data_IF_419713938915
#
_entry.id   IF_419713938915
#
_cell.length_a   1.000
_cell.length_b   1.000
_cell.length_c   1.000
_cell.angle_alpha   90.00
_cell.angle_beta   90.00
_cell.angle_gamma   90.00
#
_symmetry.space_group_name_H-M   'P 1'
#
loop_
_entity.id
_entity.type
_entity.pdbx_description
1 polymer ?
#
# COMPACT_ATOMS: atom_id res chain seq x y z
N UNK A 1 -14.16 -25.09 54.82
CA UNK A 1 -14.16 -23.75 54.30
C UNK A 1 -13.10 -24.35 52.37
N UNK A 2 -13.70 -24.72 51.54
CA UNK A 2 -12.54 -25.43 50.79
C UNK A 2 -12.17 -24.25 49.63
N UNK A 3 -10.55 -24.91 50.14
CA UNK A 3 -9.49 -24.11 49.09
C UNK A 3 -9.59 -24.36 47.48
N UNK A 4 -10.08 -23.35 46.92
CA UNK A 4 -10.13 -23.17 45.63
C UNK A 4 -8.87 -22.92 44.96
N UNK A 5 -8.25 -24.32 44.24
CA UNK A 5 -6.93 -24.58 43.41
C UNK A 5 -6.54 -22.90 43.20
N UNK A 6 -5.36 -22.89 43.08
CA UNK A 6 -4.72 -21.63 42.55
C UNK A 6 -4.54 -22.48 41.16
N UNK A 7 -4.72 -23.02 40.57
CA UNK A 7 -4.51 -23.85 39.40
C UNK A 7 -5.87 -23.21 38.53
N UNK A 8 -6.87 -23.14 38.84
CA UNK A 8 -7.85 -22.98 38.16
C UNK A 8 -7.98 -21.36 38.21
N UNK A 9 -8.05 -21.07 38.54
CA UNK A 9 -7.22 -19.08 38.62
C UNK A 9 -5.86 -18.37 37.02
N UNK A 10 -5.22 -19.59 37.20
CA UNK A 10 -3.99 -19.42 36.40
C UNK A 10 -5.11 -19.88 34.67
N UNK A 11 -5.65 -21.02 35.05
CA UNK A 11 -6.62 -21.29 33.49
C UNK A 11 -6.90 -19.71 33.08
N UNK A 12 -7.58 -19.51 33.92
CA UNK A 12 -8.63 -18.06 33.47
C UNK A 12 -7.71 -16.95 33.00
N UNK A 13 -6.56 -16.95 33.52
CA UNK A 13 -5.56 -16.13 32.80
C UNK A 13 -5.13 -15.94 31.62
N UNK A 14 -5.13 -17.21 30.72
CA UNK A 14 -4.55 -17.30 29.93
C UNK A 14 -5.32 -17.74 28.62
N UNK A 15 -6.90 -17.91 28.99
CA UNK A 15 -8.15 -18.11 28.00
C UNK A 15 -8.15 -16.57 27.66
N UNK A 16 -7.98 -15.15 27.89
CA UNK A 16 -7.82 -13.64 27.90
C UNK A 16 -7.19 -13.24 26.14
N UNK A 17 -6.57 -13.94 25.22
CA UNK A 17 -5.83 -13.51 24.31
C UNK A 17 -6.62 -13.68 23.10
N UNK A 18 -7.72 -14.02 23.17
CA UNK A 18 -8.45 -14.17 21.66
C UNK A 18 -9.51 -12.96 21.08
N UNK A 19 -8.73 -12.10 21.46
CA UNK A 19 -10.02 -11.07 21.31
C UNK A 19 -9.89 -10.91 19.78
N UNK A 20 -10.55 -11.42 18.91
CA UNK A 20 -10.68 -11.52 17.29
C UNK A 20 -11.01 -9.84 17.44
N UNK A 21 -10.79 -9.03 16.74
CA UNK A 21 -10.66 -7.87 16.49
C UNK A 21 -12.55 -7.43 15.62
N UNK A 22 -13.11 -6.84 16.10
CA UNK A 22 -14.36 -6.88 15.43
C UNK A 22 -14.44 -6.25 14.14
N UNK A 23 -13.50 -5.90 13.69
CA UNK A 23 -13.56 -5.44 12.20
C UNK A 23 -12.14 -5.69 11.59
N UNK A 24 -11.77 -6.30 10.68
CA UNK A 24 -10.74 -6.38 10.28
C UNK A 24 -10.01 -5.15 9.78
N UNK A 25 -8.71 -4.51 9.96
CA UNK A 25 -7.57 -3.79 9.58
C UNK A 25 -8.49 -3.27 8.52
N UNK A 26 -8.91 -2.11 7.95
CA UNK A 26 -9.47 -1.30 6.94
C UNK A 26 -8.41 -0.20 6.73
N UNK A 27 -7.80 0.29 5.46
CA UNK A 27 -7.15 1.26 5.01
C UNK A 27 -7.91 2.49 5.80
N UNK A 28 -6.86 3.33 6.25
CA UNK A 28 -7.41 4.90 6.66
C UNK A 28 -6.99 5.72 5.71
N UNK A 29 -7.54 6.53 4.67
CA UNK A 29 -8.96 6.61 4.76
C UNK A 29 -9.82 5.43 4.40
N UNK A 30 -10.57 4.80 4.24
CA UNK A 30 -11.41 3.36 3.66
C UNK A 30 -11.36 4.07 1.61
N UNK A 31 -11.30 2.81 1.53
CA UNK A 31 -11.28 3.13 -0.11
C UNK A 31 -12.37 3.77 -0.45
N UNK A 32 -12.55 5.37 -1.80
CA UNK A 32 -13.67 5.61 -2.15
C UNK A 32 -14.47 4.44 -2.87
N UNK A 33 -15.94 4.52 -3.36
CA UNK A 33 -16.58 3.84 -4.01
C UNK A 33 -16.28 3.40 -5.26
N UNK A 34 -15.84 4.75 -5.94
CA UNK A 34 -15.26 4.56 -7.11
C UNK A 34 -14.25 3.86 -7.80
N UNK A 35 -13.43 3.52 -6.07
CA UNK A 35 -12.05 2.32 -6.60
C UNK A 35 -12.79 0.80 -6.92
N UNK A 36 -14.10 1.05 -6.95
CA UNK A 36 -14.50 -0.26 -7.44
C UNK A 36 -15.68 -0.49 -8.26
N UNK A 37 -15.44 -0.88 -9.97
CA UNK A 37 -16.68 -0.58 -11.12
C UNK A 37 -16.74 -1.87 -11.71
N UNK A 38 -17.91 -2.01 -12.21
CA UNK A 38 -17.86 -3.05 -13.41
C UNK A 38 -16.92 -3.24 -14.33
N UNK A 39 -16.30 -3.98 -14.94
CA UNK A 39 -15.43 -4.09 -16.26
C UNK A 39 -15.63 -5.40 -16.21
N UNK A 40 -16.00 -6.01 -17.70
CA UNK A 40 -16.44 -7.00 -18.35
C UNK A 40 -15.93 -7.21 -19.50
N UNK A 41 -14.64 -7.68 -19.30
CA UNK A 41 -13.52 -7.51 -20.69
C UNK A 41 -12.75 -8.21 -20.85
N UNK A 42 -12.11 -9.17 -21.25
CA UNK A 42 -11.64 -10.71 -21.57
C UNK A 42 -10.11 -9.58 -21.57
N UNK A 43 -10.21 -8.27 -22.04
CA UNK A 43 -8.55 -7.54 -22.27
C UNK A 43 -8.32 -6.86 -20.91
N UNK A 44 -8.97 -7.05 -20.16
CA UNK A 44 -9.13 -6.12 -18.76
C UNK A 44 -7.73 -5.76 -18.62
N UNK A 45 -7.19 -6.85 -18.30
CA UNK A 45 -5.35 -7.04 -17.25
C UNK A 45 -4.81 -6.06 -18.18
N UNK A 46 -4.71 -6.25 -19.71
CA UNK A 46 -4.17 -5.63 -20.58
C UNK A 46 -4.45 -4.18 -21.03
N UNK A 47 -5.13 -3.46 -20.67
CA UNK A 47 -5.98 -2.38 -20.77
C UNK A 47 -5.78 -1.69 -19.67
N UNK A 48 -5.67 -2.76 -18.62
CA UNK A 48 -5.12 -2.09 -17.42
C UNK A 48 -3.59 -1.64 -17.05
N UNK A 49 -3.03 -3.18 -17.77
CA UNK A 49 -1.35 -2.24 -18.04
C UNK A 49 -0.83 -1.12 -18.70
N UNK A 50 -1.54 -0.79 -20.09
CA UNK A 50 -1.70 0.19 -20.74
C UNK A 50 -1.74 1.12 -20.10
N UNK A 51 -2.75 1.32 -19.77
CA UNK A 51 -3.52 2.45 -18.74
C UNK A 51 -2.07 3.31 -17.71
N UNK A 52 -1.81 2.00 -16.98
CA UNK A 52 -0.75 2.76 -15.57
C UNK A 52 0.27 2.84 -16.09
N UNK A 53 0.61 2.37 -17.53
CA UNK A 53 2.20 2.55 -18.30
C UNK A 53 1.97 3.84 -18.87
N UNK A 54 1.29 4.21 -19.14
CA UNK A 54 0.75 5.66 -20.38
C UNK A 54 1.06 6.40 -19.02
N UNK A 55 0.45 6.21 -17.56
CA UNK A 55 0.30 7.31 -16.74
C UNK A 55 1.48 7.58 -15.98
N UNK A 56 2.65 6.88 -16.61
CA UNK A 56 4.09 6.95 -16.18
C UNK A 56 4.43 5.87 -14.95
N UNK A 57 3.56 4.89 -14.52
CA UNK A 57 3.70 3.96 -13.62
C UNK A 57 4.86 2.45 -14.03
N UNK A 58 5.70 2.11 -13.18
CA UNK A 58 6.14 0.99 -13.33
C UNK A 58 5.77 -0.22 -13.23
N UNK A 59 5.37 -1.04 -13.63
CA UNK A 59 5.21 -2.75 -12.84
C UNK A 59 5.79 -2.81 -12.24
N UNK A 60 5.64 -3.23 -11.33
CA UNK A 60 6.28 -4.38 -10.15
C UNK A 60 6.17 -5.43 -10.24
N UNK A 61 5.38 -6.29 -10.48
CA UNK A 61 4.67 -7.46 -10.82
C UNK A 61 2.88 -8.02 -11.40
N UNK A 62 2.96 -8.93 -12.14
CA UNK A 62 1.82 -9.51 -12.97
C UNK A 62 1.20 -10.59 -12.50
N UNK A 63 0.39 -11.34 -11.94
CA UNK A 63 -0.19 -12.21 -11.42
C UNK A 63 -1.30 -12.21 -12.37
N UNK A 64 -1.49 -13.00 -13.62
CA UNK A 64 -2.81 -13.15 -14.36
C UNK A 64 -3.66 -14.45 -13.99
N UNK A 65 -3.49 -15.09 -13.26
CA UNK A 65 -3.80 -16.44 -12.61
C UNK A 65 -5.13 -15.43 -11.80
N UNK A 66 -4.56 -14.50 -10.89
CA UNK A 66 -5.16 -14.06 -9.34
C UNK A 66 -6.05 -12.61 -10.43
N UNK A 67 -5.54 -12.03 -11.80
CA UNK A 67 -5.68 -11.11 -12.04
C UNK A 67 -5.10 -9.51 -11.77
N UNK A 68 -4.17 -9.76 -11.06
CA UNK A 68 -3.71 -8.78 -9.92
C UNK A 68 -2.42 -8.36 -11.04
N UNK A 69 -2.43 -7.04 -10.48
CA UNK A 69 -1.68 -5.95 -11.50
C UNK A 69 -0.82 -5.01 -9.82
N UNK A 70 0.51 -5.18 -10.09
CA UNK A 70 1.26 -3.90 -9.26
C UNK A 70 2.26 -3.44 -10.16
N UNK A 71 1.94 -2.05 -9.90
CA UNK A 71 2.90 -1.16 -10.09
C UNK A 71 2.67 0.33 -9.41
N UNK A 72 4.17 0.81 -9.39
CA UNK A 72 4.81 1.87 -8.49
C UNK A 72 5.21 3.13 -9.59
N UNK A 73 5.08 4.23 -8.85
CA UNK A 73 5.92 5.18 -9.24
C UNK A 73 6.37 6.33 -8.59
N UNK A 74 7.94 6.90 -9.10
CA UNK A 74 8.67 7.62 -7.39
C UNK A 74 8.73 8.89 -7.94
N UNK A 75 8.51 9.75 -7.16
CA UNK A 75 8.74 11.10 -7.95
C UNK A 75 9.50 11.77 -5.89
N UNK A 76 10.62 12.60 -7.20
CA UNK A 76 11.31 13.27 -5.84
C UNK A 76 10.57 14.07 -5.47
N UNK A 77 10.58 15.06 -4.04
CA UNK A 77 9.71 15.46 -3.26
C UNK A 77 10.82 17.10 -2.95
N UNK A 78 10.76 18.04 -4.11
CA UNK A 78 11.52 19.15 -4.23
C UNK A 78 11.16 20.09 -2.73
N UNK A 79 11.48 20.63 -2.07
CA UNK A 79 11.21 21.26 -1.03
C UNK A 79 10.63 20.78 -0.23
N UNK A 80 10.65 19.58 0.37
CA UNK A 80 9.98 18.59 1.17
C UNK A 80 10.12 18.78 2.60
N UNK A 81 10.23 19.52 3.66
CA UNK A 81 10.24 19.85 4.94
C UNK A 81 10.08 18.61 5.57
N UNK A 82 10.77 17.92 6.17
CA UNK A 82 10.00 16.44 7.36
C UNK A 82 9.88 17.58 8.45
N UNK A 83 8.98 18.02 9.02
CA UNK A 83 8.25 19.08 10.35
C UNK A 83 9.21 17.85 11.60
N UNK A 84 9.39 16.85 11.57
CA UNK A 84 9.79 15.84 12.21
C UNK A 84 11.34 15.80 12.47
N UNK A 85 12.20 15.95 11.65
CA UNK A 85 13.73 16.69 11.55
C UNK A 85 14.29 17.17 12.54
N UNK A 86 14.04 16.44 13.93
CA UNK A 86 14.68 17.08 14.98
C UNK A 86 15.82 16.56 15.29
N UNK A 87 16.90 16.87 14.44
CA UNK A 87 18.61 17.13 14.40
C UNK A 87 18.83 17.57 15.44
N UNK A 88 17.99 17.93 16.73
CA UNK A 88 18.87 18.28 18.04
C UNK A 88 17.95 17.67 18.77
N UNK A 89 17.22 16.65 18.98
CA UNK A 89 16.34 15.83 20.27
C UNK A 89 17.36 14.97 20.84
N UNK A 90 18.20 15.17 22.09
CA UNK A 90 19.25 14.27 22.95
C UNK A 90 18.72 13.25 22.96
N UNK A 91 19.05 12.04 22.37
CA UNK A 91 18.96 10.52 22.75
C UNK A 91 17.77 9.52 21.87
N UNK A 92 18.17 10.00 20.30
CA UNK A 92 17.80 8.02 20.18
C UNK A 92 18.91 7.33 19.10
N UNK A 93 18.96 6.56 19.86
CA UNK A 93 19.85 5.45 18.69
C UNK A 93 21.63 5.94 17.82
N UNK A 94 22.46 5.23 18.30
CA UNK A 94 23.29 5.53 17.39
C UNK A 94 23.03 4.42 16.31
N UNK A 95 22.53 4.33 15.21
CA UNK A 95 22.28 3.35 14.12
C UNK A 95 24.01 3.04 13.56
N UNK A 96 24.76 1.96 14.28
CA UNK A 96 25.81 1.91 13.89
C UNK A 96 25.29 0.04 13.11
N UNK A 97 25.36 0.05 11.89
CA UNK A 97 25.04 -0.82 11.24
C UNK A 97 23.48 -1.47 10.71
N UNK A 98 23.27 -1.35 9.12
CA UNK A 98 21.79 -1.52 8.67
C UNK A 98 21.29 -2.44 9.11
N UNK A 99 19.94 -2.43 9.19
CA UNK A 99 18.91 -3.06 9.58
C UNK A 99 18.65 -4.12 10.66
N UNK A 100 18.34 -4.56 11.34
CA UNK A 100 17.32 -5.24 12.29
C UNK A 100 16.82 -4.68 13.26
N UNK A 101 15.56 -3.81 12.50
CA UNK A 101 14.44 -3.02 14.06
C UNK A 101 13.57 -4.37 14.12
N UNK A 102 13.77 -4.45 15.49
CA UNK A 102 12.36 -5.74 15.76
C UNK A 102 11.47 -4.86 16.37
N UNK A 103 10.47 -3.73 15.34
CA UNK A 103 9.24 -3.07 15.85
C UNK A 103 8.45 -4.05 15.74
N UNK A 104 7.40 -3.86 17.01
CA UNK A 104 6.15 -5.19 16.64
C UNK A 104 5.29 -3.96 16.22
N UNK A 105 5.20 -4.63 14.71
CA UNK A 105 4.01 -4.06 14.29
C UNK A 105 4.79 -4.94 12.59
N UNK A 106 2.79 -5.58 11.84
CA UNK A 106 3.30 -6.08 10.96
C UNK A 106 3.21 -5.71 9.26
N UNK A 107 4.31 -5.33 9.19
CA UNK A 107 4.55 -4.87 8.04
C UNK A 107 5.49 -5.26 6.67
N UNK A 108 5.21 -6.04 6.26
CA UNK A 108 6.52 -6.64 5.30
C UNK A 108 6.59 -5.71 4.21
N UNK A 109 7.60 -4.93 4.04
CA UNK A 109 7.67 -4.18 2.66
C UNK A 109 8.75 -4.45 1.82
N UNK A 110 8.51 -5.42 0.65
CA UNK A 110 9.29 -5.56 -0.18
C UNK A 110 9.62 -3.96 -1.25
N UNK A 111 11.07 -3.89 -1.17
CA UNK A 111 11.19 -2.81 -2.08
C UNK A 111 12.25 -3.37 -3.38
N UNK A 112 11.98 -3.83 -4.03
CA UNK A 112 12.42 -3.92 -5.42
C UNK A 112 12.47 -2.64 -6.04
N UNK A 113 13.89 -2.08 -6.56
CA UNK A 113 13.88 -1.26 -7.45
C UNK A 113 14.44 0.12 -7.53
N UNK A 114 15.18 0.85 -6.20
CA UNK A 114 16.03 1.77 -6.29
C UNK A 114 16.46 1.93 -5.07
N UNK A 115 18.18 2.12 -4.79
CA UNK A 115 18.85 2.25 -3.57
C UNK A 115 18.57 2.65 -2.31
N UNK A 116 17.70 1.97 -1.97
CA UNK A 116 16.95 2.51 -0.50
C UNK A 116 18.35 1.94 0.87
N UNK A 117 19.65 2.94 0.36
CA UNK A 117 20.42 2.46 1.21
C UNK A 117 20.96 3.89 1.99
N UNK A 118 20.73 4.12 3.17
CA UNK A 118 21.10 5.41 4.11
C UNK A 118 22.51 6.12 4.04
N UNK A 119 22.43 7.07 2.63
CA UNK A 119 23.44 7.61 2.29
C UNK A 119 22.96 9.03 2.68
N UNK A 120 23.53 10.14 3.19
CA UNK A 120 23.77 11.31 3.65
C UNK A 120 23.17 12.31 2.22
N UNK A 121 22.08 13.00 2.36
CA UNK A 121 22.02 13.76 1.11
C UNK A 121 21.16 13.09 0.07
N UNK A 122 20.54 12.17 0.38
CA UNK A 122 19.08 11.92 -0.56
C UNK A 122 18.47 12.48 -0.76
N UNK A 123 17.80 13.11 -2.03
CA UNK A 123 16.53 13.96 -1.95
C UNK A 123 15.30 12.93 -1.71
N UNK A 124 14.15 13.51 -0.76
CA UNK A 124 12.88 13.01 -0.17
C UNK A 124 12.44 12.76 -1.65
N UNK A 125 11.79 11.41 -1.44
CA UNK A 125 10.99 10.57 -2.28
C UNK A 125 9.86 10.54 -2.00
N UNK A 126 8.69 10.52 -3.25
CA UNK A 126 7.24 9.89 -2.73
C UNK A 126 7.49 8.13 -3.62
N UNK A 127 6.99 7.35 -3.27
CA UNK A 127 6.57 6.61 -3.78
C UNK A 127 4.88 6.02 -3.75
N UNK A 128 4.67 6.02 -4.71
CA UNK A 128 3.21 5.71 -5.22
C UNK A 128 3.03 4.65 -5.84
N UNK A 129 2.00 3.87 -4.94
CA UNK A 129 2.03 2.31 -5.65
C UNK A 129 0.52 1.99 -5.45
N UNK A 130 0.24 1.29 -6.81
CA UNK A 130 -1.13 1.25 -7.35
C UNK A 130 -1.44 -0.67 -7.45
N UNK A 131 -2.31 -1.12 -6.98
CA UNK A 131 -2.48 -2.40 -6.85
C UNK A 131 -4.18 -2.42 -7.93
N UNK A 132 -4.13 -3.31 -8.70
CA UNK A 132 -5.13 -3.55 -9.45
C UNK A 132 -5.84 -4.95 -9.31
N UNK A 133 -6.88 -5.57 -8.67
CA UNK A 133 -7.59 -6.51 -9.05
C UNK A 133 -8.59 -6.67 -9.82
N UNK A 134 -8.19 -7.79 -10.68
CA UNK A 134 -9.30 -8.00 -12.67
C UNK A 134 -10.29 -8.67 -11.55
N UNK A 135 -11.38 -8.98 -11.86
CA UNK A 135 -11.91 -10.53 -11.97
C UNK A 135 -12.94 -10.53 -13.16
N UNK A 136 -13.82 -11.27 -13.04
CA UNK A 136 -14.80 -11.27 -14.35
C UNK A 136 -15.51 -10.28 -14.52
N UNK A 137 -15.98 -9.66 -13.53
CA UNK A 137 -16.96 -8.75 -13.38
C UNK A 137 -16.21 -7.27 -13.30
N UNK A 138 -15.40 -6.76 -12.24
CA UNK A 138 -14.99 -5.97 -11.96
C UNK A 138 -13.70 -5.59 -11.73
N UNK A 139 -13.29 -4.18 -11.37
CA UNK A 139 -12.13 -3.87 -10.83
C UNK A 139 -12.07 -3.29 -9.75
N UNK A 140 -11.05 -3.81 -8.70
CA UNK A 140 -10.92 -3.20 -7.54
C UNK A 140 -9.18 -2.67 -7.67
N UNK A 141 -9.16 -1.08 -7.58
CA UNK A 141 -8.23 -0.73 -7.04
C UNK A 141 -7.57 -0.36 -5.40
N UNK A 142 -6.45 -0.35 -5.58
CA UNK A 142 -5.95 0.13 -4.27
C UNK A 142 -4.54 0.56 -4.12
N UNK A 143 -4.71 1.86 -3.51
CA UNK A 143 -3.28 2.91 -3.78
C UNK A 143 -2.52 3.36 -2.85
N UNK A 144 -1.85 3.31 -2.33
CA UNK A 144 -0.88 3.41 -1.34
C UNK A 144 0.02 4.54 -1.67
N UNK A 145 0.33 5.52 -0.89
CA UNK A 145 1.45 6.55 -1.15
C UNK A 145 2.71 6.43 0.18
N UNK A 146 3.80 6.42 0.04
CA UNK A 146 4.43 6.73 1.13
C UNK A 146 5.79 7.27 0.80
N UNK A 147 5.98 8.26 1.65
CA UNK A 147 7.62 8.90 1.59
C UNK A 147 8.22 9.12 2.28
N UNK A 148 9.25 9.09 2.21
CA UNK A 148 10.88 8.79 2.87
C UNK A 148 11.72 9.93 2.48
N UNK A 149 12.21 10.56 3.59
CA UNK A 149 12.87 11.38 3.72
C UNK A 149 14.73 11.07 3.01
N UNK A 150 15.59 12.50 3.40
CA UNK A 150 16.73 12.38 2.55
C UNK A 150 17.61 11.64 3.48
N UNK A 151 17.22 10.60 4.78
CA UNK A 151 17.82 9.99 4.92
C UNK A 151 17.43 8.40 4.39
N UNK A 152 16.09 8.36 3.98
CA UNK A 152 15.87 6.98 3.39
C UNK A 152 14.58 6.12 4.59
N UNK A 153 14.38 7.06 5.59
CA UNK A 153 13.52 6.66 6.65
C UNK A 153 12.01 6.95 5.88
N UNK A 154 11.15 6.65 6.46
CA UNK A 154 9.48 6.34 6.07
C UNK A 154 9.09 7.18 6.92
N UNK A 155 8.10 8.51 6.86
CA UNK A 155 7.82 9.39 7.58
C UNK A 155 6.16 8.98 7.29
N UNK A 156 5.81 9.32 5.97
CA UNK A 156 4.06 8.76 5.92
C UNK A 156 3.81 8.07 5.18
N UNK A 157 2.76 7.28 5.41
CA UNK A 157 2.20 5.97 4.72
C UNK A 157 0.91 6.41 4.92
N UNK A 158 -0.06 6.27 4.07
CA UNK A 158 -1.28 6.47 4.08
C UNK A 158 -2.05 5.81 2.36
N UNK A 159 -3.51 5.88 2.86
CA UNK A 159 -4.14 4.97 1.44
C UNK A 159 -5.04 6.37 1.07
N UNK A 160 -4.41 6.51 -0.81
CA UNK A 160 -4.56 7.53 -1.33
C UNK A 160 -5.89 6.79 -2.09
N UNK A 161 -6.31 6.09 -2.15
CA UNK A 161 -7.28 5.53 -3.09
C UNK A 161 -8.73 6.13 -3.13
N UNK A 162 -8.62 7.14 -3.36
CA UNK A 162 -9.57 7.98 -3.87
C UNK A 162 -10.41 8.49 -4.31
N UNK A 163 -11.58 8.87 -4.94
CA UNK A 163 -12.52 9.26 -5.82
C UNK A 163 -11.90 10.04 -7.33
N UNK A 164 -11.03 11.18 -6.59
CA UNK A 164 -10.41 11.89 -8.02
C UNK A 164 -9.58 10.75 -8.86
N UNK A 165 -8.61 9.64 -8.37
CA UNK A 165 -7.61 8.79 -9.17
C UNK A 165 -8.52 7.84 -9.59
N UNK A 166 -9.76 7.01 -8.79
CA UNK A 166 -10.61 6.07 -9.60
C UNK A 166 -11.52 6.34 -10.47
N UNK A 167 -12.20 7.47 -10.24
CA UNK A 167 -13.01 8.04 -11.42
C UNK A 167 -12.03 8.10 -12.97
N UNK A 168 -10.81 8.88 -12.69
CA UNK A 168 -10.11 9.17 -14.23
C UNK A 168 -9.40 7.74 -14.62
N UNK A 169 -8.94 7.02 -13.71
CA UNK A 169 -9.00 5.21 -14.21
C UNK A 169 -9.97 4.66 -14.79
N UNK A 170 -11.34 4.37 -14.07
CA UNK A 170 -12.19 4.37 -14.89
C UNK A 170 -12.59 4.98 -15.90
N UNK A 171 -12.58 6.25 -16.15
CA UNK A 171 -13.05 7.20 -17.76
C UNK A 171 -11.75 7.12 -18.31
N UNK A 172 -10.76 6.51 -18.13
CA UNK A 172 -9.46 6.58 -19.05
C UNK A 172 -9.44 4.87 -19.10
N UNK A 173 -9.58 4.12 -19.16
CA UNK A 173 -9.98 2.32 -19.31
C UNK A 173 -10.91 2.12 -20.41
N UNK A 174 -12.62 2.92 -19.69
CA UNK A 174 -13.39 3.04 -20.92
C UNK A 174 -13.59 3.59 -22.00
N UNK A 175 -12.50 4.58 -22.25
CA UNK A 175 -11.56 5.19 -23.15
C UNK A 175 -11.03 4.08 -24.22
N UNK A 176 -9.91 3.38 -23.23
CA UNK A 176 -9.14 2.52 -23.99
C UNK A 176 -9.80 1.26 -24.78
N UNK A 177 -10.86 0.90 -23.92
CA UNK A 177 -11.62 -0.44 -24.24
C UNK A 177 -11.88 -0.19 -25.80
N UNK A 178 -10.95 -1.04 -26.65
CA UNK A 178 -11.72 -0.96 -27.96
C UNK A 178 -13.13 -1.37 -28.42
N UNK A 179 -13.91 -0.35 -28.51
CA UNK A 179 -16.03 -0.88 -29.01
C UNK A 179 -16.11 -2.22 -29.37
N UNK A 180 -16.12 -3.34 -28.49
CA UNK A 180 -16.61 -4.38 -29.36
C UNK A 180 -17.90 -4.66 -30.22
N UNK A 181 -18.40 -4.03 -31.13
CA UNK A 181 -18.73 -4.26 -32.13
C UNK A 181 -20.47 -3.65 -31.77
N UNK A 182 -20.54 -2.85 -32.32
CA UNK A 182 -21.84 -2.18 -32.63
C UNK A 182 -22.57 -3.33 -33.65
N UNK A 183 -23.85 -4.09 -33.05
CA UNK A 183 -24.89 -4.73 -33.76
C UNK A 183 -25.19 -4.21 -34.92
N UNK A 184 -24.91 -4.88 -36.24
CA UNK A 184 -25.72 -4.38 -37.56
C UNK A 184 -27.27 -5.30 -37.16
#
# INVERSE_FOLDING_TARGET
MKSIPISLTCLLALAGCQVIPDRLPQAEPAPAAACYFPANHERALETSVEVLTEWGFTLNSTDTALGLISASRERALHGYYDPYDDAYGYGRGMRVFGGLGIGRGSGVGFGIGSSFGGGVGQQPVEVERVSLLVDDTHIRISRDIRRFDHWGDLRESYSASNDDFCQRFQTRFTQTVPATGRPL
#
